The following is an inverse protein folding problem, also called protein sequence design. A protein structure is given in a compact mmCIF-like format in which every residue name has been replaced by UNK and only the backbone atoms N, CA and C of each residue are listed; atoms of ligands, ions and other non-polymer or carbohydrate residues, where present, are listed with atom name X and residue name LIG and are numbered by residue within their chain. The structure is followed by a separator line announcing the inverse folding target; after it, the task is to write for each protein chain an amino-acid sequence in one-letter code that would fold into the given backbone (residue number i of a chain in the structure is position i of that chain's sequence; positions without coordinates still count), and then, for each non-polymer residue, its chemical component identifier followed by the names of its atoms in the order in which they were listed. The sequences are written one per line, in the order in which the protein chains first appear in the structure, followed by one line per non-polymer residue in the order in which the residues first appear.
data_IF_852543399539
#
_entry.id   IF_852543399539
#
_cell.length_a   1.000
_cell.length_b   1.000
_cell.length_c   1.000
_cell.angle_alpha   90.00
_cell.angle_beta   90.00
_cell.angle_gamma   90.00
#
_symmetry.space_group_name_H-M   'P 1'
#
loop_
_entity.id
_entity.type
_entity.pdbx_description
1 polymer ?
#
# COMPACT_ATOMS: atom_id res chain seq x y z
N UNK A 1 -18.44 14.43 -14.43
CA UNK A 1 -17.72 13.73 -15.94
C UNK A 1 -16.86 13.01 -15.29
N UNK A 2 -16.85 11.68 -15.50
CA UNK A 2 -15.84 10.48 -15.40
C UNK A 2 -15.38 9.56 -16.72
N UNK A 3 -14.38 9.11 -16.87
CA UNK A 3 -13.98 8.31 -17.68
C UNK A 3 -13.64 6.66 -17.32
N UNK A 4 -14.43 6.63 -16.35
CA UNK A 4 -14.59 5.15 -15.75
C UNK A 4 -15.76 4.66 -15.74
N UNK A 5 -16.58 3.76 -16.78
CA UNK A 5 -17.73 3.02 -17.29
C UNK A 5 -18.68 3.01 -16.21
N UNK A 6 -18.00 1.90 -15.25
CA UNK A 6 -18.89 1.46 -14.23
C UNK A 6 -19.43 2.58 -12.94
N UNK A 7 -18.68 3.94 -12.71
CA UNK A 7 -19.24 5.10 -12.13
C UNK A 7 -20.58 4.85 -12.39
N UNK A 8 -20.71 4.91 -13.42
CA UNK A 8 -21.96 5.55 -14.30
C UNK A 8 -23.10 5.17 -13.38
N UNK A 9 -22.89 3.74 -12.79
CA UNK A 9 -24.17 3.17 -12.49
C UNK A 9 -23.86 3.08 -11.12
N UNK A 10 -23.50 3.49 -9.95
CA UNK A 10 -22.86 3.49 -9.15
C UNK A 10 -24.40 4.14 -7.80
N UNK A 11 -25.13 5.05 -8.42
CA UNK A 11 -26.23 5.24 -7.59
C UNK A 11 -27.11 4.17 -8.08
N UNK A 12 -27.00 3.70 -9.19
CA UNK A 12 -28.26 3.05 -9.58
C UNK A 12 -28.52 1.11 -8.38
N UNK A 13 -27.03 1.18 -8.99
CA UNK A 13 -26.48 -0.44 -7.85
C UNK A 13 -26.95 -0.56 -6.30
N UNK A 14 -27.47 -1.81 -6.14
CA UNK A 14 -28.47 -1.97 -5.29
C UNK A 14 -27.18 -2.56 -3.82
N UNK A 15 -26.07 -2.84 -4.24
CA UNK A 15 -25.07 -3.46 -3.31
C UNK A 15 -23.94 -2.63 -3.49
N UNK A 16 -23.44 -1.82 -1.99
CA UNK A 16 -22.73 -0.81 -2.45
C UNK A 16 -21.41 -1.26 -1.17
N UNK A 17 -20.18 -1.57 -1.57
CA UNK A 17 -18.90 -1.67 -0.41
C UNK A 17 -19.14 -0.56 0.53
N UNK A 18 -18.85 -0.76 1.61
CA UNK A 18 -18.83 0.22 2.51
C UNK A 18 -17.70 1.58 2.12
N UNK A 19 -16.98 1.62 1.87
CA UNK A 19 -16.23 2.68 0.81
C UNK A 19 -17.40 3.35 -0.21
N UNK A 20 -17.72 2.79 -1.29
CA UNK A 20 -18.91 3.50 -2.22
C UNK A 20 -19.97 4.06 -1.30
N UNK A 21 -20.70 3.63 -0.21
CA UNK A 21 -21.66 3.90 0.50
C UNK A 21 -21.17 5.42 1.35
N UNK A 22 -19.89 5.72 1.84
CA UNK A 22 -19.57 6.61 2.67
C UNK A 22 -19.07 7.93 1.20
N UNK A 23 -18.29 7.74 0.24
CA UNK A 23 -18.24 8.65 -1.20
C UNK A 23 -19.65 8.71 -1.60
N UNK A 24 -20.81 8.15 -1.26
CA UNK A 24 -22.32 8.54 -1.60
C UNK A 24 -22.84 9.69 -0.92
N UNK A 25 -22.56 8.95 0.34
CA UNK A 25 -23.24 10.02 1.49
C UNK A 25 -22.74 11.54 0.88
N UNK A 26 -21.12 11.63 0.66
CA UNK A 26 -20.51 12.74 0.54
C UNK A 26 -21.13 14.03 -0.42
N UNK A 27 -21.43 12.59 -1.57
CA UNK A 27 -21.99 13.54 -3.13
C UNK A 27 -24.01 13.62 -3.03
N UNK A 28 -23.99 13.36 -2.06
CA UNK A 28 -25.45 13.73 -1.74
C UNK A 28 -25.32 15.19 -0.93
N UNK A 29 -24.87 15.50 -0.63
CA UNK A 29 -24.60 17.24 -0.23
C UNK A 29 -24.42 18.13 -1.56
N UNK A 30 -24.39 17.49 -2.82
CA UNK A 30 -23.96 18.16 -3.99
C UNK A 30 -25.09 17.99 -4.88
N UNK A 31 -25.43 18.91 -5.56
CA UNK A 31 -26.65 18.70 -6.70
C UNK A 31 -25.49 18.20 -8.27
N UNK A 32 -25.20 16.68 -8.38
CA UNK A 32 -24.18 16.10 -8.91
C UNK A 32 -24.80 15.21 -10.01
N UNK A 33 -23.99 15.10 -11.00
CA UNK A 33 -24.81 14.02 -12.00
C UNK A 33 -23.42 13.96 -12.41
N UNK A 34 -23.36 11.83 -12.25
CA UNK A 34 -22.34 11.12 -12.71
C UNK A 34 -22.12 10.54 -13.96
N UNK A 35 -21.55 11.44 -15.09
CA UNK A 35 -21.59 10.80 -16.81
C UNK A 35 -20.47 10.32 -16.81
N UNK A 36 -20.26 9.80 -18.18
CA UNK A 36 -19.30 9.09 -18.64
C UNK A 36 -18.72 10.28 -19.76
N UNK A 37 -17.57 10.07 -19.95
CA UNK A 37 -16.68 10.52 -20.73
C UNK A 37 -15.84 9.45 -21.96
N UNK A 38 -15.05 9.48 -22.93
CA UNK A 38 -14.26 8.84 -23.14
C UNK A 38 -12.89 9.68 -22.66
N UNK A 39 -11.61 8.46 -22.24
CA UNK A 39 -10.63 9.17 -21.19
C UNK A 39 -9.79 10.51 -22.21
N UNK A 40 -10.00 10.48 -23.70
CA UNK A 40 -9.48 11.22 -24.35
C UNK A 40 -9.55 12.56 -24.17
N UNK A 41 -10.83 12.90 -23.73
CA UNK A 41 -11.52 13.79 -22.96
C UNK A 41 -11.15 14.15 -21.28
N UNK A 42 -10.44 13.63 -21.03
CA UNK A 42 -9.88 13.51 -19.61
C UNK A 42 -9.01 14.20 -19.02
N UNK A 43 -7.94 14.63 -20.51
CA UNK A 43 -6.68 15.07 -20.41
C UNK A 43 -6.34 15.95 -19.61
N UNK A 44 -7.08 17.17 -18.82
CA UNK A 44 -7.36 18.10 -18.25
C UNK A 44 -6.59 17.13 -16.50
N UNK A 45 -7.90 16.58 -16.08
CA UNK A 45 -8.07 15.76 -15.11
C UNK A 45 -6.97 14.99 -15.04
N UNK A 46 -6.17 13.63 -15.82
CA UNK A 46 -5.38 13.40 -16.23
C UNK A 46 -3.83 13.90 -15.49
N UNK A 47 -3.69 14.76 -16.50
CA UNK A 47 -2.61 16.11 -16.43
C UNK A 47 -2.43 16.51 -14.90
N UNK A 48 -3.65 17.06 -14.03
CA UNK A 48 -3.98 17.62 -12.98
C UNK A 48 -3.27 16.21 -11.29
N UNK A 49 -4.02 14.88 -12.06
CA UNK A 49 -3.73 13.73 -11.49
C UNK A 49 -2.12 13.15 -11.65
N UNK A 50 -1.69 13.63 -12.55
CA UNK A 50 -0.28 12.85 -12.59
C UNK A 50 0.57 14.28 -11.57
N UNK A 51 0.44 14.44 -10.38
CA UNK A 51 1.47 14.77 -9.37
C UNK A 51 1.32 14.10 -8.49
N UNK A 52 2.65 13.69 -7.91
CA UNK A 52 3.05 13.08 -6.89
C UNK A 52 3.02 11.84 -7.03
N UNK A 53 3.25 11.10 -8.25
CA UNK A 53 3.86 9.47 -8.40
C UNK A 53 5.62 10.12 -9.05
N UNK A 54 6.22 10.80 -8.76
CA UNK A 54 7.33 10.02 -8.85
C UNK A 54 7.34 8.74 -7.82
N UNK A 55 7.44 7.35 -8.42
CA UNK A 55 7.87 6.70 -7.15
C UNK A 55 9.65 7.13 -6.59
N UNK A 56 9.54 7.05 -5.09
CA UNK A 56 10.91 6.89 -4.87
C UNK A 56 11.71 6.18 -5.76
N UNK A 57 12.83 7.15 -6.22
CA UNK A 57 13.57 6.11 -7.08
C UNK A 57 13.89 4.91 -5.66
N UNK A 58 13.61 3.88 -6.36
CA UNK A 58 14.02 2.59 -5.50
C UNK A 58 15.30 2.25 -5.75
N UNK A 59 16.28 3.17 -5.25
CA UNK A 59 17.64 3.05 -5.15
C UNK A 59 18.23 1.30 -4.77
N UNK A 60 18.24 0.88 -5.23
CA UNK A 60 18.54 -0.47 -4.78
C UNK A 60 19.88 -0.81 -3.83
N UNK A 61 19.73 0.15 -3.09
CA UNK A 61 21.08 0.50 -2.36
C UNK A 61 21.83 -0.65 -1.58
N UNK A 62 20.63 -1.55 -1.20
CA UNK A 62 20.62 -2.59 0.05
C UNK A 62 21.73 -4.05 -0.54
N UNK A 63 21.66 -4.01 -2.29
CA UNK A 63 22.28 -5.13 -2.83
C UNK A 63 24.02 -4.99 -2.37
N UNK A 64 24.41 -3.69 -3.08
CA UNK A 64 25.92 -3.43 -2.78
C UNK A 64 26.54 -2.84 -1.66
N UNK A 65 25.51 -2.30 -0.45
CA UNK A 65 26.09 -2.09 0.58
C UNK A 65 26.56 -3.22 1.61
N UNK A 66 25.86 -4.51 1.05
CA UNK A 66 25.98 -5.84 2.22
C UNK A 66 27.28 -6.47 1.16
N UNK A 67 28.58 -5.76 1.29
CA UNK A 67 29.44 -6.50 0.92
C UNK A 67 29.92 -7.81 1.93
N UNK A 68 29.53 -8.70 1.28
CA UNK A 68 29.82 -10.35 1.36
C UNK A 68 29.91 -11.12 2.79
N UNK A 69 29.76 -10.13 4.19
CA UNK A 69 29.98 -10.60 4.98
C UNK A 69 29.09 -10.88 6.20
N UNK A 70 28.18 -9.73 5.96
CA UNK A 70 27.21 -9.10 7.13
C UNK A 70 26.61 -10.13 7.04
N UNK A 71 25.54 -10.96 6.08
CA UNK A 71 24.52 -11.96 7.12
C UNK A 71 25.29 -13.62 7.18
N UNK A 72 26.74 -13.77 7.29
CA UNK A 72 27.42 -14.59 7.95
C UNK A 72 27.93 -14.01 8.76
N UNK A 73 27.73 -12.86 9.46
CA UNK A 73 28.61 -12.26 10.85
C UNK A 73 26.81 -12.42 11.91
N UNK A 74 25.60 -11.97 11.02
CA UNK A 74 24.74 -12.31 11.74
C UNK A 74 24.33 -14.06 12.40
N UNK A 75 24.37 -14.26 11.03
CA UNK A 75 24.26 -15.67 11.43
C UNK A 75 25.64 -16.24 12.74
N UNK A 76 26.66 -16.09 12.72
CA UNK A 76 27.03 -16.65 13.63
C UNK A 76 27.26 -16.01 15.37
N UNK A 77 26.53 -14.72 15.33
CA UNK A 77 26.14 -14.30 16.61
C UNK A 77 24.99 -14.77 17.14
N UNK A 78 24.24 -15.26 16.08
CA UNK A 78 22.72 -15.97 16.44
C UNK A 78 23.22 -17.42 16.58
N UNK A 79 24.03 -18.07 16.35
CA UNK A 79 24.67 -19.44 16.68
C UNK A 79 25.73 -19.40 18.20
N UNK A 80 26.24 -18.36 18.55
CA UNK A 80 26.55 -18.14 19.47
C UNK A 80 25.75 -18.07 20.65
N UNK A 81 24.80 -17.20 21.07
CA UNK A 81 23.69 -16.37 21.77
C UNK A 81 22.90 -17.80 22.17
N UNK A 82 22.61 -18.49 21.05
CA UNK A 82 21.33 -19.51 21.47
C UNK A 82 22.23 -20.70 22.13
N UNK A 83 23.82 -20.95 22.37
CA UNK A 83 24.48 -22.35 23.14
C UNK A 83 23.65 -21.92 24.67
N UNK A 84 23.64 -23.29 25.11
CA UNK A 84 22.85 -23.35 26.84
C UNK A 84 23.49 -22.35 27.53
N UNK A 85 24.79 -22.23 27.78
CA UNK A 85 25.81 -21.72 28.68
C UNK A 85 25.38 -20.51 28.20
N UNK A 86 24.82 -19.30 27.54
CA UNK A 86 24.20 -18.25 26.98
C UNK A 86 22.95 -17.89 27.37
N UNK A 87 22.14 -19.13 27.98
CA UNK A 87 20.70 -18.70 28.13
C UNK A 87 20.39 -18.18 29.69
N UNK A 88 19.74 -17.12 29.84
CA UNK A 88 19.76 -17.12 30.99
C UNK A 88 18.34 -18.01 31.77
N UNK A 89 18.20 -18.42 32.73
CA UNK A 89 17.01 -19.41 32.99
C UNK A 89 15.90 -19.00 32.79
N UNK A 90 15.37 -17.72 33.01
CA UNK A 90 14.36 -17.13 32.92
C UNK A 90 13.97 -17.08 31.21
N UNK A 91 15.02 -16.78 30.61
CA UNK A 91 14.09 -17.45 29.37
C UNK A 91 13.57 -18.10 28.73
N UNK A 92 13.50 -18.93 29.47
CA UNK A 92 12.97 -20.45 29.02
C UNK A 92 11.60 -20.44 29.40
N UNK A 93 10.72 -19.29 29.85
CA UNK A 93 9.76 -19.38 31.08
C UNK A 93 8.34 -19.06 29.81
N UNK A 94 9.14 -18.74 28.56
CA UNK A 94 7.37 -18.90 27.43
C UNK A 94 7.18 -19.89 26.41
N UNK A 95 8.31 -20.80 26.90
CA UNK A 95 7.95 -22.91 26.09
C UNK A 95 7.23 -23.51 27.04
N UNK A 96 6.23 -23.45 27.37
CA UNK A 96 4.69 -24.23 27.60
C UNK A 96 3.66 -23.67 26.85
#
# INVERSE_FOLDING_TARGET
FTDYKSLQHILDQKELNIRQRRWLELLSDYDCDIRYHPGKANVVADALSMKEREPPLRVQALVMTIGLGLPRQILSAQTEARKPENIKKEDVGGML
#
